data_IF_397209518566
#
_entry.id   IF_397209518566
#
_cell.length_a   1.000
_cell.length_b   1.000
_cell.length_c   1.000
_cell.angle_alpha   90.00
_cell.angle_beta   90.00
_cell.angle_gamma   90.00
#
_symmetry.space_group_name_H-M   'P 1'
#
loop_
_entity.id
_entity.type
_entity.pdbx_description
1 polymer ?
#
# COMPACT_ATOMS: atom_id res chain seq x y z
N UNK A 1 17.00 35.40 -19.33
CA UNK A 1 17.50 36.18 -18.97
C UNK A 1 17.82 36.26 -16.94
N UNK A 2 18.63 35.86 -16.77
CA UNK A 2 18.67 35.62 -15.18
C UNK A 2 19.36 37.01 -14.89
N UNK A 3 19.42 38.08 -14.03
CA UNK A 3 20.31 38.66 -14.08
C UNK A 3 20.96 38.56 -12.18
N UNK A 4 21.95 39.08 -12.34
CA UNK A 4 22.71 39.05 -11.36
C UNK A 4 22.53 39.27 -9.62
N UNK A 5 21.08 39.10 -9.26
CA UNK A 5 20.63 39.49 -8.25
C UNK A 5 20.18 38.14 -7.04
N UNK A 6 20.41 36.64 -7.44
CA UNK A 6 20.13 35.66 -7.07
C UNK A 6 20.83 35.30 -6.03
N UNK A 7 22.16 35.82 -6.17
CA UNK A 7 23.43 35.10 -5.37
C UNK A 7 23.71 35.83 -3.92
N UNK A 8 22.67 35.98 -3.01
CA UNK A 8 23.50 36.59 -1.48
C UNK A 8 21.94 36.67 -1.00
N UNK A 9 21.61 35.53 -0.21
CA UNK A 9 20.98 35.82 1.29
C UNK A 9 21.16 33.80 1.76
N UNK A 10 22.29 33.65 1.79
CA UNK A 10 22.27 32.18 2.45
C UNK A 10 23.00 33.04 4.19
N UNK A 11 21.94 32.73 5.02
CA UNK A 11 22.33 33.05 6.22
C UNK A 11 21.37 34.39 6.84
N UNK A 12 19.83 34.25 7.02
CA UNK A 12 19.13 34.76 8.02
C UNK A 12 17.47 34.60 8.10
N UNK A 13 16.54 34.30 8.96
CA UNK A 13 15.90 34.01 9.40
C UNK A 13 14.79 34.55 7.78
N UNK A 14 14.23 33.49 7.07
CA UNK A 14 13.22 34.65 6.52
C UNK A 14 11.61 34.27 7.15
N UNK A 15 11.28 35.52 7.27
CA UNK A 15 9.72 35.80 7.47
C UNK A 15 9.49 35.69 6.47
N UNK A 16 7.89 34.85 6.58
CA UNK A 16 6.95 34.29 5.78
C UNK A 16 5.44 35.49 5.43
N UNK A 17 6.29 36.49 4.55
CA UNK A 17 5.27 37.77 4.81
C UNK A 17 5.59 38.51 3.15
N UNK A 18 6.03 37.59 2.39
CA UNK A 18 6.58 38.40 0.97
C UNK A 18 5.22 37.35 -0.04
N UNK A 19 4.65 38.33 -1.04
CA UNK A 19 3.50 38.11 -2.32
C UNK A 19 4.20 36.86 -2.85
N UNK A 20 5.75 36.93 -3.27
CA UNK A 20 6.09 35.68 -4.05
C UNK A 20 5.97 34.17 -3.73
N UNK A 21 6.44 33.74 -2.39
CA UNK A 21 5.70 32.55 -1.48
C UNK A 21 5.06 32.43 -1.84
N UNK A 22 3.83 32.60 -1.91
CA UNK A 22 2.21 32.35 -2.43
C UNK A 22 1.80 32.13 -3.50
N UNK A 23 2.34 32.51 -4.49
CA UNK A 23 2.65 31.91 -5.81
C UNK A 23 3.00 30.48 -6.15
N UNK A 24 4.02 29.96 -5.57
CA UNK A 24 5.12 28.71 -5.75
C UNK A 24 3.81 27.76 -4.90
N UNK A 25 3.48 28.18 -4.12
CA UNK A 25 2.41 27.04 -3.29
C UNK A 25 0.78 27.16 -3.86
N UNK A 26 0.40 28.16 -4.34
CA UNK A 26 -0.84 28.21 -5.87
C UNK A 26 -0.81 27.57 -6.25
N UNK A 27 0.13 27.11 -7.37
CA UNK A 27 0.38 26.20 -8.30
C UNK A 27 0.67 24.86 -8.38
N UNK A 28 1.30 24.32 -6.82
CA UNK A 28 1.44 22.99 -6.70
C UNK A 28 -0.46 22.45 -6.13
N UNK A 29 -0.50 23.68 -5.56
CA UNK A 29 -2.18 23.51 -4.98
C UNK A 29 -3.72 23.20 -6.32
N UNK A 30 -3.38 23.55 -7.05
CA UNK A 30 -4.15 23.66 -8.00
C UNK A 30 -4.60 22.27 -8.66
N UNK A 31 -4.12 21.08 -8.29
CA UNK A 31 -4.31 20.09 -8.42
C UNK A 31 -4.81 18.83 -7.82
N UNK A 32 -5.42 19.47 -6.45
CA UNK A 32 -6.05 18.96 -5.42
C UNK A 32 -6.95 19.54 -4.27
N UNK A 33 -8.10 19.47 -5.07
CA UNK A 33 -9.19 20.60 -4.53
C UNK A 33 -9.95 19.73 -2.90
N UNK A 34 -8.91 20.43 -2.08
CA UNK A 34 -9.58 20.85 -0.65
C UNK A 34 -9.27 22.27 -0.45
N UNK A 35 -9.99 23.12 0.32
CA UNK A 35 -10.00 24.44 0.45
C UNK A 35 -8.74 23.93 1.79
N UNK A 36 -7.91 24.79 2.14
CA UNK A 36 -7.17 25.70 3.14
C UNK A 36 -7.92 25.98 4.22
N UNK A 37 -8.09 25.45 5.61
CA UNK A 37 -8.40 26.25 6.41
C UNK A 37 -7.14 27.47 6.76
N UNK A 38 -7.69 28.31 7.01
CA UNK A 38 -6.46 29.43 7.58
C UNK A 38 -6.07 29.25 9.06
N UNK A 39 -7.39 28.82 9.50
CA UNK A 39 -7.18 28.83 11.35
C UNK A 39 -6.50 27.48 11.60
N UNK A 40 -5.61 27.11 10.59
CA UNK A 40 -4.14 26.26 11.08
C UNK A 40 -3.30 26.96 11.36
N UNK A 41 -2.89 27.83 11.20
CA UNK A 41 -2.00 28.54 11.34
C UNK A 41 -1.85 28.98 13.11
N UNK A 42 -3.03 29.10 13.79
CA UNK A 42 -2.88 29.42 14.96
C UNK A 42 -2.91 28.27 16.10
N UNK A 43 -2.88 27.12 15.44
CA UNK A 43 -2.63 25.98 16.39
C UNK A 43 -1.07 25.55 16.02
N UNK A 44 -0.26 25.54 16.83
CA UNK A 44 1.59 25.59 17.04
C UNK A 44 1.48 24.23 16.02
N UNK A 45 2.42 24.73 14.84
CA UNK A 45 2.85 23.30 13.83
C UNK A 45 4.05 22.85 14.73
N UNK A 46 3.02 21.25 15.11
CA UNK A 46 4.56 20.87 15.28
C UNK A 46 5.49 20.28 14.59
N UNK A 47 6.90 21.19 14.62
CA UNK A 47 7.64 20.86 13.74
C UNK A 47 8.46 19.61 13.72
N UNK A 48 8.24 18.69 14.63
CA UNK A 48 9.35 17.52 15.05
C UNK A 48 9.27 16.62 13.39
N UNK A 49 10.67 16.35 12.91
CA UNK A 49 10.72 15.77 11.86
C UNK A 49 9.81 14.29 11.51
N UNK A 50 9.54 13.72 11.01
CA UNK A 50 8.52 11.90 11.26
C UNK A 50 9.48 11.58 9.93
N UNK A 51 9.25 10.55 10.49
CA UNK A 51 8.92 9.19 9.66
C UNK A 51 7.90 8.15 8.69
N UNK A 52 7.77 8.44 7.66
CA UNK A 52 6.68 7.32 7.32
C UNK A 52 7.50 6.05 6.55
N UNK A 53 6.68 5.11 7.42
CA UNK A 53 7.36 3.27 7.00
C UNK A 53 6.44 2.46 7.42
N UNK A 54 6.62 1.14 7.09
CA UNK A 54 5.49 0.18 6.65
C UNK A 54 6.32 -1.47 6.40
N UNK A 55 5.86 -2.04 6.46
CA UNK A 55 6.02 -3.55 6.64
C UNK A 55 6.43 -4.20 4.84
N UNK A 56 6.96 -5.35 4.51
CA UNK A 56 6.84 -5.70 3.55
C UNK A 56 6.28 -6.29 2.22
N UNK A 57 4.95 -6.44 3.08
CA UNK A 57 3.77 -6.85 2.60
C UNK A 57 3.07 -6.09 1.19
N UNK A 58 4.01 -4.92 1.37
CA UNK A 58 3.10 -3.86 0.51
C UNK A 58 3.44 -4.08 -1.07
N UNK A 59 4.18 -5.05 -0.98
CA UNK A 59 4.87 -5.77 -2.48
C UNK A 59 5.66 -4.66 -3.43
N UNK A 60 6.00 -3.94 -2.92
CA UNK A 60 7.34 -2.81 -4.08
C UNK A 60 8.58 -3.16 -4.08
N UNK A 61 9.21 -2.80 -5.24
CA UNK A 61 10.34 -3.48 -4.97
C UNK A 61 11.20 -2.60 -4.52
N UNK A 62 12.31 -2.95 -4.05
CA UNK A 62 13.52 -2.43 -2.95
C UNK A 62 13.44 -0.83 -3.78
N UNK A 63 13.88 -0.76 -4.79
CA UNK A 63 14.07 1.13 -5.13
C UNK A 63 12.78 1.55 -5.36
N UNK A 64 11.59 1.24 -5.22
CA UNK A 64 10.37 1.95 -4.76
C UNK A 64 10.36 2.45 -2.85
N UNK A 65 11.75 2.23 -2.40
CA UNK A 65 11.52 2.74 -0.77
C UNK A 65 13.00 3.12 -0.99
N UNK A 66 14.10 2.98 -1.60
CA UNK A 66 15.61 3.26 -1.77
C UNK A 66 15.22 4.81 -2.36
N UNK A 67 14.62 5.06 -3.63
CA UNK A 67 14.16 6.47 -3.67
C UNK A 67 13.48 7.54 -3.14
N UNK A 68 12.35 6.62 -2.22
CA UNK A 68 11.60 7.50 -1.08
C UNK A 68 12.03 7.41 0.20
N UNK A 69 13.00 7.17 0.40
CA UNK A 69 14.01 7.03 1.85
C UNK A 69 12.49 6.69 2.85
N UNK A 70 11.49 5.59 2.31
CA UNK A 70 11.08 5.06 3.20
C UNK A 70 11.59 3.85 3.96
N UNK A 71 11.71 3.49 5.64
CA UNK A 71 12.27 2.75 5.76
C UNK A 71 10.84 1.61 6.01
N UNK A 72 11.15 0.02 5.87
CA UNK A 72 9.77 -0.98 6.30
C UNK A 72 11.01 -2.21 7.22
N UNK A 73 9.94 -2.87 7.46
CA UNK A 73 10.13 -3.86 8.27
C UNK A 73 9.52 -5.33 7.87
N UNK A 74 10.86 -5.93 7.94
CA UNK A 74 10.30 -7.99 7.21
C UNK A 74 9.35 -8.43 7.95
N UNK A 75 8.38 -8.96 7.33
CA UNK A 75 7.46 -10.48 7.62
C UNK A 75 8.58 -11.21 7.87
N UNK A 76 7.77 -12.75 7.99
CA UNK A 76 8.46 -13.88 7.23
C UNK A 76 7.97 -14.84 6.22
N UNK A 77 8.06 -15.91 5.68
CA UNK A 77 7.80 -16.87 5.16
C UNK A 77 8.72 -17.79 5.43
N UNK A 78 7.90 -18.96 6.13
CA UNK A 78 8.35 -20.43 6.60
C UNK A 78 8.27 -21.12 5.69
N UNK A 79 9.67 -21.86 5.39
CA UNK A 79 9.50 -23.18 4.56
C UNK A 79 9.01 -24.14 5.19
N UNK A 80 8.98 -25.50 4.20
CA UNK A 80 8.54 -26.78 4.60
C UNK A 80 9.46 -27.64 5.76
N UNK A 81 10.64 -27.24 5.62
CA UNK A 81 11.53 -27.75 7.13
C UNK A 81 11.57 -27.06 8.27
N UNK A 82 10.84 -25.87 8.27
CA UNK A 82 10.44 -24.84 9.23
C UNK A 82 11.54 -23.87 9.31
N UNK A 83 12.82 -23.58 8.09
CA UNK A 83 13.78 -22.08 8.34
C UNK A 83 12.87 -21.06 8.09
N UNK A 84 12.97 -19.89 8.86
CA UNK A 84 11.84 -18.93 8.90
C UNK A 84 13.21 -18.25 7.65
N UNK A 85 12.83 -17.08 6.77
CA UNK A 85 12.88 -16.39 5.65
C UNK A 85 12.56 -14.96 5.73
N UNK A 86 13.54 -13.86 5.57
CA UNK A 86 12.88 -12.67 5.59
C UNK A 86 11.91 -12.82 3.99
N UNK A 87 11.14 -11.46 4.25
CA UNK A 87 10.34 -11.68 2.96
C UNK A 87 10.81 -9.72 2.41
N UNK A 88 12.24 -10.15 2.17
CA UNK A 88 13.16 -8.73 2.05
C UNK A 88 13.33 -8.72 0.18
N UNK A 89 11.70 -8.30 -0.23
CA UNK A 89 11.44 -8.16 -1.39
C UNK A 89 12.18 -8.61 -2.48
N UNK A 90 12.92 -9.84 -2.58
CA UNK A 90 13.07 -10.93 -3.03
C UNK A 90 14.82 -10.28 -3.53
N UNK A 91 15.40 -10.07 -2.36
CA UNK A 91 16.65 -9.84 -2.22
C UNK A 91 17.45 -11.28 -2.25
N UNK A 92 16.91 -12.21 -0.96
CA UNK A 92 17.59 -13.61 -0.98
C UNK A 92 17.08 -14.16 -1.50
N UNK A 93 15.74 -14.62 -2.13
CA UNK A 93 15.42 -15.48 -2.98
C UNK A 93 14.55 -14.62 -4.02
N UNK A 94 14.95 -15.23 -5.50
CA UNK A 94 13.78 -14.03 -6.07
C UNK A 94 12.24 -14.67 -6.26
N UNK A 95 11.14 -13.97 -6.73
CA UNK A 95 9.88 -14.22 -6.78
C UNK A 95 9.85 -15.73 -7.66
N UNK A 96 10.12 -15.55 -9.09
CA UNK A 96 10.91 -16.94 -9.70
C UNK A 96 10.70 -17.85 -9.04
N UNK A 97 12.02 -18.03 -8.37
CA UNK A 97 12.62 -19.38 -7.99
C UNK A 97 11.75 -19.76 -6.42
N UNK A 98 11.15 -18.73 -5.43
CA UNK A 98 9.80 -18.47 -4.52
C UNK A 98 8.60 -19.29 -5.26
N UNK A 99 7.98 -19.22 -6.44
CA UNK A 99 6.93 -19.58 -6.90
C UNK A 99 6.93 -21.38 -7.78
N UNK A 100 8.11 -21.14 -8.13
CA UNK A 100 9.03 -22.44 -8.61
C UNK A 100 8.93 -23.41 -7.39
N UNK A 101 9.41 -23.17 -6.24
CA UNK A 101 9.48 -24.03 -5.30
C UNK A 101 7.59 -24.81 -5.03
N UNK A 102 6.65 -23.55 -4.69
CA UNK A 102 5.46 -23.88 -4.75
C UNK A 102 4.46 -24.56 -5.65
N UNK A 103 5.04 -24.78 -6.56
CA UNK A 103 4.64 -25.21 -7.76
C UNK A 103 5.07 -26.56 -7.65
N UNK A 104 6.14 -26.94 -7.03
CA UNK A 104 6.82 -28.19 -6.99
C UNK A 104 6.26 -28.95 -5.67
N UNK A 105 5.21 -28.05 -5.14
CA UNK A 105 4.63 -28.98 -3.88
C UNK A 105 4.59 -28.29 -2.43
N UNK A 106 5.89 -27.07 -2.46
CA UNK A 106 6.09 -26.79 -1.00
C UNK A 106 5.03 -25.91 -0.60
N UNK A 107 4.45 -25.45 0.69
CA UNK A 107 4.08 -24.83 1.23
C UNK A 107 3.70 -24.24 1.89
N UNK A 108 5.28 -22.87 1.96
CA UNK A 108 5.37 -22.24 3.16
C UNK A 108 3.58 -21.51 3.46
N UNK A 109 4.42 -21.23 4.58
CA UNK A 109 3.61 -20.46 6.10
C UNK A 109 4.21 -19.04 5.90
N UNK A 110 3.64 -18.65 7.31
CA UNK A 110 4.07 -16.17 7.23
C UNK A 110 4.06 -16.54 8.70
N UNK A 111 4.92 -15.82 8.95
CA UNK A 111 4.80 -14.80 10.50
C UNK A 111 4.91 -13.92 10.11
N UNK A 112 4.37 -12.93 11.46
CA UNK A 112 4.33 -11.39 11.33
C UNK A 112 5.57 -11.11 11.79
N UNK A 113 6.16 -9.66 11.59
CA UNK A 113 7.09 -9.02 13.13
C UNK A 113 6.77 -9.28 14.40
N UNK A 114 7.47 -9.82 15.08
CA UNK A 114 6.79 -10.09 17.05
C UNK A 114 7.16 -8.37 17.44
N UNK A 115 6.31 -8.32 18.26
CA UNK A 115 6.89 -7.39 19.58
C UNK A 115 8.08 -6.56 19.68
N UNK A 116 8.84 -7.70 19.55
CA UNK A 116 10.53 -7.07 19.74
C UNK A 116 10.96 -6.08 18.09
N UNK A 117 10.86 -6.95 17.43
CA UNK A 117 10.69 -6.34 15.96
C UNK A 117 10.79 -4.87 15.73
N UNK A 118 9.15 -5.25 16.19
CA UNK A 118 8.94 -3.47 15.83
C UNK A 118 9.20 -2.59 17.13
N UNK A 119 9.54 -2.81 17.79
CA UNK A 119 10.01 -2.31 18.92
C UNK A 119 11.29 -1.62 18.63
N UNK A 120 12.22 -2.65 17.98
CA UNK A 120 13.88 -1.98 18.10
C UNK A 120 13.72 -1.42 16.52
N UNK A 121 12.30 -1.78 15.48
CA UNK A 121 12.26 -1.11 14.62
C UNK A 121 12.11 0.48 14.97
N UNK A 122 11.00 0.99 15.37
CA UNK A 122 10.40 1.92 16.26
C UNK A 122 11.16 2.70 16.98
N UNK A 123 12.11 1.91 18.12
CA UNK A 123 12.87 3.14 18.91
C UNK A 123 13.96 3.41 18.24
N UNK A 124 14.65 3.08 17.02
CA UNK A 124 15.77 3.43 16.20
C UNK A 124 15.73 4.88 15.99
N UNK A 125 14.01 5.17 15.34
CA UNK A 125 13.65 6.42 14.67
C UNK A 125 13.45 7.50 16.28
N UNK A 126 12.67 6.91 17.01
CA UNK A 126 12.59 7.93 18.34
C UNK A 126 14.11 7.73 18.93
N UNK A 127 14.83 7.41 19.03
CA UNK A 127 16.35 7.97 19.29
C UNK A 127 16.65 8.80 18.72
N UNK A 128 16.80 8.98 17.38
CA UNK A 128 17.30 10.17 16.32
C UNK A 128 16.44 11.55 16.18
N UNK A 129 15.54 10.99 17.19
CA UNK A 129 14.37 12.55 17.74
C UNK A 129 13.31 12.50 16.51
N UNK A 130 13.03 11.45 15.77
CA UNK A 130 11.68 11.42 14.71
C UNK A 130 10.51 10.95 15.44
N UNK A 131 9.82 11.73 15.17
CA UNK A 131 8.35 11.03 15.23
C UNK A 131 8.02 9.76 14.40
N UNK A 132 7.00 8.93 14.51
CA UNK A 132 6.76 7.79 13.50
C UNK A 132 5.36 7.90 12.93
N UNK A 133 5.51 7.48 11.74
CA UNK A 133 3.87 7.61 10.76
C UNK A 133 4.45 5.93 10.24
N UNK A 134 3.16 4.97 11.08
CA UNK A 134 3.49 2.94 10.48
C UNK A 134 2.55 3.01 9.65
N UNK A 135 1.82 2.80 8.30
CA UNK A 135 0.52 1.97 7.98
C UNK A 135 1.28 1.19 7.67
N UNK A 136 0.11 0.14 8.38
CA UNK A 136 0.15 -2.01 8.33
C UNK A 136 -0.54 -2.19 7.35
N UNK A 137 -0.20 -3.34 7.33
CA UNK A 137 -1.06 -4.59 6.45
C UNK A 137 -2.76 -4.78 7.16
N UNK A 138 -3.68 -4.79 6.20
CA UNK A 138 -4.78 -4.94 6.87
C UNK A 138 -4.67 -5.74 8.06
N UNK A 139 -5.26 -5.12 9.41
CA UNK A 139 -5.55 -6.14 10.85
C UNK A 139 -6.74 -7.11 10.55
N UNK A 140 -7.44 -7.18 9.32
CA UNK A 140 -8.16 -8.37 9.11
C UNK A 140 -7.66 -9.55 8.39
N UNK A 141 -6.77 -9.52 8.25
CA UNK A 141 -5.46 -10.33 7.60
C UNK A 141 -4.39 -10.92 8.41
N UNK A 142 -4.03 -9.81 9.08
CA UNK A 142 -2.79 -10.32 10.08
C UNK A 142 -3.13 -9.84 11.30
N UNK A 143 -2.30 -9.93 12.24
CA UNK A 143 -2.25 -9.61 13.65
C UNK A 143 -0.98 -8.58 13.53
N UNK A 144 0.16 -7.75 12.51
CA UNK A 144 1.10 -7.10 12.28
C UNK A 144 0.18 -5.91 12.76
N UNK A 145 -0.78 -5.76 12.58
CA UNK A 145 -1.23 -3.89 12.92
C UNK A 145 -1.32 -3.89 14.72
N UNK A 146 -1.84 -4.92 15.56
CA UNK A 146 -2.09 -5.14 16.68
C UNK A 146 -0.24 -5.31 17.38
N UNK A 147 0.46 -5.63 16.90
CA UNK A 147 1.55 -6.34 17.18
C UNK A 147 2.52 -4.76 16.97
N UNK A 148 2.23 -4.08 16.19
CA UNK A 148 2.79 -2.65 15.53
C UNK A 148 2.27 -1.28 16.98
N UNK A 149 1.02 -1.86 17.09
CA UNK A 149 0.21 -1.00 18.19
C UNK A 149 0.55 -1.30 19.57
N UNK A 150 0.93 -2.27 19.76
CA UNK A 150 1.64 -2.47 21.12
C UNK A 150 2.82 -2.52 21.08
N UNK A 151 3.81 -2.54 20.50
CA UNK A 151 4.88 -2.00 20.48
C UNK A 151 5.18 -0.17 20.56
N UNK A 152 4.07 0.40 19.61
CA UNK A 152 4.51 1.81 19.32
C UNK A 152 3.88 2.51 21.22
N UNK A 153 2.89 1.41 21.74
CA UNK A 153 2.23 2.39 23.14
C UNK A 153 3.24 2.13 24.32
N UNK A 154 4.39 0.91 24.21
CA UNK A 154 5.18 0.47 25.16
C UNK A 154 6.10 1.38 24.91
N UNK A 155 6.63 2.26 23.99
CA UNK A 155 7.63 3.37 23.68
C UNK A 155 7.07 4.57 23.90
N UNK A 156 5.17 4.42 23.95
CA UNK A 156 4.73 6.30 24.36
C UNK A 156 5.28 6.65 25.62
N UNK A 157 5.29 5.39 26.71
CA UNK A 157 6.07 5.18 28.19
C UNK A 157 7.48 6.08 28.21
N UNK A 158 8.47 5.17 27.31
CA UNK A 158 9.80 5.61 27.29
C UNK A 158 10.47 6.70 26.57
N UNK A 159 9.24 7.26 25.67
CA UNK A 159 9.95 8.57 24.57
C UNK A 159 8.04 9.37 24.58
N UNK A 160 8.09 10.28 26.02
CA UNK A 160 6.94 10.50 25.80
C UNK A 160 6.63 11.41 25.21
N UNK A 161 7.87 12.58 24.74
CA UNK A 161 7.99 14.00 23.97
C UNK A 161 8.02 13.62 22.35
N UNK A 162 7.72 12.18 22.15
CA UNK A 162 7.61 12.06 20.78
C UNK A 162 6.03 10.53 20.13
N UNK A 163 5.82 11.14 19.33
CA UNK A 163 4.19 10.68 18.58
C UNK A 163 4.40 9.30 17.91
N UNK A 164 3.89 8.47 17.90
CA UNK A 164 4.07 7.18 17.07
C UNK A 164 2.28 6.86 16.80
N UNK A 165 2.00 6.61 15.45
CA UNK A 165 0.65 6.42 15.15
C UNK A 165 1.04 5.72 13.87
N UNK A 166 0.43 4.17 14.10
CA UNK A 166 -0.23 3.23 13.69
C UNK A 166 -1.32 3.21 12.77
N UNK A 167 -1.43 3.12 11.57
CA UNK A 167 -2.09 3.11 10.40
C UNK A 167 -2.53 2.20 10.16
N UNK A 168 -4.16 1.56 10.89
CA UNK A 168 -4.79 0.19 9.59
C UNK A 168 -4.95 0.33 8.26
N UNK A 169 -4.03 0.53 7.09
CA UNK A 169 -4.22 0.49 5.73
C UNK A 169 -5.72 -0.02 4.91
N UNK A 170 -6.22 -0.99 6.16
CA UNK A 170 -7.15 -1.87 5.70
C UNK A 170 -7.36 -2.58 4.37
N UNK A 171 -5.92 -3.21 4.10
CA UNK A 171 -5.47 -2.94 2.78
C UNK A 171 -4.57 -3.95 2.36
N UNK A 172 -4.15 -4.77 0.89
CA UNK A 172 -3.04 -5.21 1.33
C UNK A 172 -2.24 -5.01 -0.08
N UNK A 173 -0.69 -5.51 -0.49
CA UNK A 173 -0.33 -5.43 -1.66
C UNK A 173 -0.79 -4.11 -2.10
N UNK A 174 -0.96 -3.89 -3.43
CA UNK A 174 -0.74 -2.81 -4.48
C UNK A 174 -1.74 -1.44 -3.84
N UNK A 175 -2.86 -2.08 -3.05
CA UNK A 175 -3.82 -0.50 -2.68
C UNK A 175 -3.50 -0.33 -1.15
N UNK A 176 -2.36 -0.80 -0.38
CA UNK A 176 -1.97 -0.70 0.53
C UNK A 176 -0.61 0.31 -0.16
N UNK A 177 0.42 -0.15 -0.84
CA UNK A 177 1.30 0.75 -1.83
C UNK A 177 0.61 1.90 -2.03
N UNK A 178 -0.57 2.05 -2.96
CA UNK A 178 -1.06 2.95 -3.23
C UNK A 178 -1.39 4.41 -1.83
N UNK A 179 -1.94 3.58 -0.88
CA UNK A 179 -2.22 4.34 0.21
C UNK A 179 -1.00 5.09 0.62
N UNK A 180 0.33 4.33 0.82
CA UNK A 180 1.77 4.66 1.10
C UNK A 180 2.58 5.93 -0.07
N UNK A 181 1.96 5.06 -1.12
CA UNK A 181 2.89 6.69 -1.80
C UNK A 181 2.08 7.76 -2.37
N UNK A 182 0.69 7.90 -1.64
CA UNK A 182 0.02 8.99 -1.74
C UNK A 182 0.01 9.80 -0.39
N UNK A 183 0.47 9.07 0.80
CA UNK A 183 1.06 9.77 2.02
C UNK A 183 2.41 10.52 2.39
N UNK A 184 3.17 9.59 1.29
CA UNK A 184 4.22 10.23 1.08
C UNK A 184 4.54 11.15 -0.02
N UNK A 185 3.95 11.08 -0.75
CA UNK A 185 3.51 12.50 -1.42
C UNK A 185 3.59 13.86 -0.91
N UNK A 186 1.99 13.27 -0.11
CA UNK A 186 2.27 14.55 1.03
C UNK A 186 2.48 15.07 1.83
N UNK A 187 3.47 14.38 2.49
CA UNK A 187 4.34 14.52 3.89
C UNK A 187 5.59 15.35 2.85
N UNK A 188 6.20 14.36 1.41
CA UNK A 188 6.96 15.28 0.48
C UNK A 188 6.36 17.10 0.27
N UNK A 189 5.36 17.00 0.40
CA UNK A 189 4.79 18.21 -0.04
C UNK A 189 4.62 19.42 1.45
N UNK A 190 4.65 18.96 2.44
CA UNK A 190 5.68 19.49 3.82
C UNK A 190 3.77 19.37 4.98
N UNK A 191 2.73 18.18 3.78
CA UNK A 191 2.02 18.21 5.12
C UNK A 191 2.36 17.99 6.69
N UNK A 192 1.72 18.39 7.69
CA UNK A 192 2.06 18.54 8.98
C UNK A 192 1.63 16.72 9.38
N UNK A 193 2.34 16.14 10.06
CA UNK A 193 2.09 14.89 10.80
C UNK A 193 0.27 14.66 11.11
N UNK A 194 0.10 15.16 11.74
CA UNK A 194 -1.45 14.92 11.87
C UNK A 194 -2.37 14.82 10.92
N UNK A 195 -1.86 15.79 10.01
CA UNK A 195 -2.44 15.94 8.26
C UNK A 195 -2.41 14.01 7.79
N UNK A 196 -1.85 14.14 7.88
CA UNK A 196 -0.38 12.80 7.25
C UNK A 196 -1.20 11.81 7.90
N UNK A 197 -1.85 11.54 8.79
CA UNK A 197 -2.41 10.77 9.82
C UNK A 197 -3.52 10.60 9.21
N UNK A 198 -4.41 11.74 9.44
CA UNK A 198 -5.90 11.63 8.91
C UNK A 198 -6.06 11.80 7.56
N UNK A 199 -5.06 12.25 6.52
CA UNK A 199 -4.79 11.77 5.25
C UNK A 199 -5.09 9.89 4.80
N UNK A 200 -3.94 9.63 5.50
CA UNK A 200 -3.36 8.13 5.34
C UNK A 200 -5.43 7.45 5.90
N UNK A 201 -5.95 8.16 6.53
CA UNK A 201 -7.50 6.98 6.94
C UNK A 201 -8.34 7.13 6.03
N UNK A 202 -8.27 8.62 5.44
CA UNK A 202 -9.20 9.31 4.36
C UNK A 202 -9.18 8.31 3.22
N UNK A 203 -7.66 8.12 3.04
CA UNK A 203 -7.28 7.29 1.68
C UNK A 203 -7.48 5.91 1.71
N UNK A 204 -7.57 5.08 3.00
CA UNK A 204 -7.59 3.88 2.98
C UNK A 204 -9.62 3.70 2.94
N UNK A 205 -10.33 4.62 2.94
CA UNK A 205 -11.66 4.55 2.48
C UNK A 205 -12.28 4.40 1.41
N UNK A 206 -10.98 4.99 0.38
CA UNK A 206 -11.35 5.10 -1.11
C UNK A 206 -10.71 3.69 -1.95
N UNK A 207 -9.35 3.37 -1.18
CA UNK A 207 -8.25 2.72 -1.84
C UNK A 207 -8.93 1.16 -2.46
N UNK A 208 -9.68 1.19 -3.73
CA UNK A 208 -10.59 -0.08 -3.92
C UNK A 208 -9.62 -1.04 -4.69
N UNK A 209 -9.40 -2.44 -4.13
CA UNK A 209 -8.51 -3.18 -4.71
C UNK A 209 -9.94 -4.88 -4.85
N UNK A 210 -9.27 -5.14 -6.18
CA UNK A 210 -10.23 -6.31 -7.07
C UNK A 210 -9.05 -7.11 -7.21
N UNK A 211 -9.40 -8.41 -7.35
CA UNK A 211 -8.50 -9.56 -7.45
C UNK A 211 -9.10 -10.66 -7.75
N UNK A 212 -8.60 -11.61 -8.87
CA UNK A 212 -8.91 -13.09 -9.10
C UNK A 212 -7.98 -14.30 -9.07
N UNK A 213 -7.85 -14.94 -8.85
CA UNK A 213 -6.73 -16.24 -8.78
C UNK A 213 -7.38 -17.36 -9.50
N UNK A 214 -6.42 -18.52 -10.59
CA UNK A 214 -7.04 -19.33 -10.81
C UNK A 214 -6.65 -20.49 -9.83
N UNK A 215 -6.41 -20.50 -8.96
CA UNK A 215 -6.09 -22.02 -7.63
C UNK A 215 -6.88 -20.61 -6.34
N UNK A 216 -8.33 -20.96 -5.81
CA UNK A 216 -8.82 -20.90 -4.79
C UNK A 216 -7.81 -21.33 -3.71
N UNK A 217 -7.45 -22.57 -3.61
CA UNK A 217 -7.06 -23.83 -2.72
C UNK A 217 -5.61 -23.38 -1.64
N UNK A 218 -5.11 -22.16 -2.15
CA UNK A 218 -4.29 -21.77 -1.28
C UNK A 218 -4.81 -20.48 -0.28
N UNK A 219 -5.94 -19.95 -0.73
CA UNK A 219 -6.74 -19.20 -0.45
C UNK A 219 -7.24 -19.89 0.93
N UNK A 220 -7.83 -21.24 0.35
CA UNK A 220 -8.52 -21.70 1.74
C UNK A 220 -7.91 -22.40 2.66
N UNK A 221 -6.71 -23.11 2.37
CA UNK A 221 -5.49 -23.58 3.16
C UNK A 221 -4.65 -22.02 4.06
N UNK A 222 -4.33 -21.23 3.69
CA UNK A 222 -4.01 -19.55 4.40
C UNK A 222 -5.01 -19.38 5.60
N UNK A 223 -6.22 -19.94 4.87
CA UNK A 223 -7.50 -19.66 6.00
C UNK A 223 -7.62 -17.71 6.21
N UNK A 224 -7.20 -17.01 5.16
CA UNK A 224 -7.58 -15.78 5.01
C UNK A 224 -8.76 -15.51 4.58
N UNK A 225 -8.99 -15.91 4.24
CA UNK A 225 -10.58 -15.83 3.45
C UNK A 225 -11.52 -17.08 3.30
N UNK A 226 -12.50 -16.65 4.40
CA UNK A 226 -13.16 -17.79 5.40
C UNK A 226 -14.36 -17.48 4.38
N UNK A 227 -15.10 -16.76 3.28
CA UNK A 227 -15.84 -17.27 2.84
C UNK A 227 -15.57 -17.89 1.67
N UNK A 228 -14.14 -18.40 0.88
CA UNK A 228 -14.20 -18.94 -0.11
C UNK A 228 -13.99 -20.34 -0.33
N UNK A 229 -13.96 -20.97 0.94
CA UNK A 229 -14.19 -22.21 1.28
C UNK A 229 -15.38 -23.06 0.96
N UNK A 230 -16.27 -22.44 0.61
CA UNK A 230 -17.89 -23.01 -0.27
C UNK A 230 -17.65 -22.44 -1.54
N UNK A 231 -16.88 -21.52 -2.10
CA UNK A 231 -16.36 -21.39 -3.64
C UNK A 231 -15.79 -22.96 -4.28
N UNK A 232 -14.91 -23.63 -3.37
CA UNK A 232 -14.29 -24.57 -3.92
C UNK A 232 -15.32 -26.13 -3.81
N UNK A 233 -15.99 -26.05 -4.61
CA UNK A 233 -16.53 -27.06 -5.68
C UNK A 233 -16.47 -28.08 -6.59
N UNK A 234 -16.97 -28.54 -7.41
CA UNK A 234 -16.57 -29.58 -8.33
C UNK A 234 -16.58 -29.06 -9.80
N UNK A 235 -16.53 -27.67 -9.87
CA UNK A 235 -16.46 -26.56 -10.92
C UNK A 235 -15.20 -26.41 -11.40
N UNK A 236 -14.63 -27.19 -12.96
CA UNK A 236 -13.62 -26.62 -13.13
C UNK A 236 -13.74 -25.16 -13.80
N UNK A 237 -12.06 -24.39 -13.46
CA UNK A 237 -12.15 -22.82 -14.09
C UNK A 237 -12.95 -21.99 -13.43
N UNK A 238 -13.28 -22.06 -12.48
CA UNK A 238 -14.09 -20.75 -11.43
C UNK A 238 -13.18 -19.86 -10.94
N UNK A 239 -12.87 -18.85 -11.50
CA UNK A 239 -11.95 -17.61 -11.16
C UNK A 239 -12.69 -16.72 -10.87
N UNK A 240 -13.10 -16.64 -9.39
CA UNK A 240 -14.06 -15.30 -8.82
C UNK A 240 -13.40 -14.19 -8.87
N UNK A 241 -13.99 -13.14 -8.97
CA UNK A 241 -13.63 -12.16 -8.79
C UNK A 241 -13.90 -11.61 -6.99
N UNK A 242 -12.70 -11.24 -6.41
CA UNK A 242 -12.45 -10.85 -4.72
C UNK A 242 -12.23 -9.55 -4.88
N UNK A 243 -12.88 -8.82 -3.64
CA UNK A 243 -12.50 -7.65 -3.41
C UNK A 243 -11.98 -7.81 -1.79
N UNK A 244 -11.25 -6.66 -1.29
CA UNK A 244 -10.78 -6.18 0.41
C UNK A 244 -12.25 -5.19 0.75
N UNK A 245 -12.65 -5.56 1.64
CA UNK A 245 -14.38 -4.76 1.77
C UNK A 245 -13.37 -3.80 2.91
N UNK A 246 -14.29 -3.16 3.38
CA UNK A 246 -14.13 -1.60 4.42
C UNK A 246 -13.48 -2.19 5.60
N UNK A 247 -13.54 -3.87 6.38
CA UNK A 247 -12.88 -3.74 7.45
C UNK A 247 -11.85 -4.34 7.45
N UNK A 248 -11.33 -4.61 5.93
CA UNK A 248 -9.94 -4.77 5.00
C UNK A 248 -10.11 -6.57 4.95
N UNK A 249 -11.32 -6.76 5.44
CA UNK A 249 -11.39 -8.32 4.75
C UNK A 249 -11.74 -8.94 3.32
N UNK A 250 -10.66 -10.15 3.05
CA UNK A 250 -10.76 -10.94 1.54
C UNK A 250 -11.98 -11.31 1.19
N UNK A 251 -12.91 -10.70 0.93
CA UNK A 251 -14.47 -10.69 0.55
C UNK A 251 -15.17 -11.28 -0.94
N UNK A 252 -15.30 -12.36 -1.53
CA UNK A 252 -15.92 -12.83 -2.86
C UNK A 252 -17.18 -11.37 -3.38
N UNK A 253 -16.46 -11.27 -4.40
CA UNK A 253 -17.42 -9.83 -5.33
C UNK A 253 -18.00 -10.81 -6.18
N UNK A 254 -17.78 -11.26 -7.19
CA UNK A 254 -18.46 -12.39 -8.03
C UNK A 254 -18.09 -13.39 -8.52
N UNK A 255 -19.42 -14.54 -9.19
CA UNK A 255 -18.58 -15.48 -9.95
C UNK A 255 -18.48 -15.40 -11.29
N UNK A 256 -16.86 -15.52 -11.19
CA UNK A 256 -16.49 -15.46 -13.05
C UNK A 256 -15.91 -16.96 -13.13
N UNK A 257 -16.24 -17.26 -14.76
CA UNK A 257 -15.35 -18.16 -15.36
C UNK A 257 -14.50 -18.08 -15.95
N UNK A 258 -13.19 -18.85 -15.97
CA UNK A 258 -12.03 -17.79 -16.54
C UNK A 258 -11.26 -16.74 -16.61
N UNK A 259 -9.50 -16.84 -16.80
CA UNK A 259 -9.36 -15.33 -16.54
C UNK A 259 -9.49 -14.45 -17.69
N UNK A 260 -9.81 -14.68 -18.60
CA UNK A 260 -10.42 -13.60 -19.57
C UNK A 260 -11.35 -13.02 -19.51
N UNK A 261 -12.15 -13.43 -18.90
CA UNK A 261 -13.42 -13.20 -18.50
C UNK A 261 -13.25 -11.92 -17.24
N UNK A 262 -12.60 -12.62 -15.95
CA UNK A 262 -12.27 -11.62 -14.90
C UNK A 262 -12.15 -10.72 -15.15
N UNK A 263 -10.77 -10.70 -16.02
CA UNK A 263 -9.87 -9.35 -16.30
C UNK A 263 -11.03 -8.43 -16.84
N UNK A 264 -11.64 -8.56 -18.06
CA UNK A 264 -12.89 -8.30 -18.35
C UNK A 264 -13.90 -7.42 -17.61
N UNK A 265 -14.58 -8.26 -16.68
CA UNK A 265 -15.07 -7.65 -15.89
C UNK A 265 -14.42 -7.26 -14.53
N UNK A 266 -13.11 -7.26 -14.02
CA UNK A 266 -12.25 -6.03 -13.43
C UNK A 266 -12.43 -4.91 -13.81
N UNK A 267 -12.44 -4.89 -15.26
CA UNK A 267 -12.37 -3.60 -16.32
C UNK A 267 -13.63 -2.79 -16.07
N UNK A 268 -14.39 -3.27 -16.19
CA UNK A 268 -15.99 -3.56 -15.95
C UNK A 268 -16.42 -2.75 -14.46
N UNK A 269 -15.91 -3.68 -13.49
CA UNK A 269 -16.12 -2.78 -12.45
C UNK A 269 -15.37 -1.47 -11.65
N UNK A 270 -13.86 -1.51 -12.58
CA UNK A 270 -13.42 -0.21 -12.44
C UNK A 270 -14.08 0.88 -12.72
N UNK A 271 -14.78 0.58 -13.82
CA UNK A 271 -15.63 1.81 -14.34
C UNK A 271 -16.82 1.94 -13.72
N UNK A 272 -17.19 1.17 -12.66
CA UNK A 272 -18.35 1.97 -11.99
C UNK A 272 -17.89 2.34 -10.52
N UNK A 273 -16.54 1.43 -10.37
CA UNK A 273 -16.45 2.21 -9.06
C UNK A 273 -15.59 2.99 -8.80
N UNK A 274 -14.58 3.04 -10.18
CA UNK A 274 -13.20 4.13 -9.78
C UNK A 274 -13.61 5.79 -9.78
N UNK A 275 -12.96 6.52 -9.19
CA UNK A 275 -13.42 8.22 -9.35
C UNK A 275 -13.71 8.35 -10.71
N UNK A 276 -14.58 9.18 -10.78
CA UNK A 276 -14.75 9.99 -12.00
C UNK A 276 -14.93 8.93 -13.20
N UNK A 277 -15.34 7.62 -12.86
CA UNK A 277 -15.90 6.42 -13.79
C UNK A 277 -14.35 6.44 -15.09
N UNK A 278 -15.10 6.73 -16.16
CA UNK A 278 -14.55 6.50 -17.59
C UNK A 278 -13.00 7.64 -17.39
N UNK A 279 -13.08 8.76 -17.25
CA UNK A 279 -12.43 10.31 -17.12
C UNK A 279 -11.97 9.74 -15.95
N UNK A 280 -11.42 8.63 -15.03
CA UNK A 280 -10.19 8.39 -13.91
C UNK A 280 -9.13 9.00 -14.56
N UNK A 281 -8.33 9.60 -14.26
CA UNK A 281 -6.88 10.51 -14.50
C UNK A 281 -5.87 9.80 -12.99
N UNK A 282 -6.32 8.81 -11.95
CA UNK A 282 -5.17 8.75 -11.26
C UNK A 282 -4.39 7.38 -11.51
N UNK A 283 -3.36 7.09 -10.74
CA UNK A 283 -2.62 5.96 -10.56
C UNK A 283 -3.13 4.77 -10.39
N UNK A 284 -3.04 3.64 -11.32
CA UNK A 284 -3.42 2.30 -11.46
C UNK A 284 -2.24 1.68 -10.60
N UNK A 285 -2.30 0.77 -9.87
CA UNK A 285 -1.34 -0.43 -9.32
C UNK A 285 -2.15 -1.59 -9.88
N UNK A 286 -1.14 -2.55 -10.46
CA UNK A 286 -1.66 -4.33 -10.54
C UNK A 286 -0.51 -4.72 -9.94
N UNK A 287 -0.72 -6.08 -9.58
CA UNK A 287 0.22 -7.31 -8.59
C UNK A 287 -0.17 -8.57 -9.42
N UNK A 288 1.28 -9.26 -9.67
CA UNK A 288 0.81 -10.43 -9.60
C UNK A 288 1.96 -11.72 -9.27
N UNK A 289 0.92 -13.17 -8.89
CA UNK A 289 1.98 -13.67 -8.76
C UNK A 289 1.89 -14.73 -9.24
N UNK A 290 3.28 -14.55 -10.18
CA UNK A 290 3.82 -15.46 -11.75
C UNK A 290 2.92 -15.59 -12.58
N UNK A 291 2.46 -14.49 -13.12
CA UNK A 291 1.24 -14.72 -14.21
C UNK A 291 1.61 -13.00 -14.49
N UNK A 292 2.72 -12.62 -15.35
CA UNK A 292 2.99 -11.53 -15.38
C UNK A 292 2.26 -11.35 -16.67
N UNK A 293 2.12 -11.73 -17.76
CA UNK A 293 1.06 -11.97 -19.11
C UNK A 293 -0.07 -11.56 -18.98
N UNK A 294 -0.52 -11.97 -18.06
CA UNK A 294 -2.27 -11.90 -17.48
C UNK A 294 -2.15 -10.50 -16.64
N UNK A 295 -1.06 -10.09 -15.81
CA UNK A 295 -1.12 -8.31 -15.43
C UNK A 295 -0.74 -7.60 -16.80
N UNK A 296 0.08 -8.04 -17.47
CA UNK A 296 0.12 -7.24 -18.48
C UNK A 296 -1.25 -6.96 -19.26
N UNK A 297 -1.71 -7.57 -19.95
CA UNK A 297 -3.05 -7.96 -20.45
C UNK A 297 -4.11 -7.19 -19.83
N UNK A 298 -4.15 -7.37 -18.47
CA UNK A 298 -5.20 -6.29 -17.78
C UNK A 298 -4.59 -5.21 -17.89
N UNK A 299 -3.31 -4.65 -17.27
CA UNK A 299 -2.96 -3.25 -17.65
C UNK A 299 -3.09 -2.45 -18.88
N UNK A 300 -3.11 -3.41 -20.30
CA UNK A 300 -3.48 -3.16 -21.20
C UNK A 300 -5.18 -2.68 -21.72
N UNK A 301 -5.94 -3.73 -21.21
CA UNK A 301 -7.27 -3.79 -21.21
C UNK A 301 -7.62 -1.87 -20.19
N UNK A 302 -7.13 -2.02 -18.99
CA UNK A 302 -7.32 -0.49 -18.10
C UNK A 302 -6.94 0.53 -19.24
N UNK A 303 -5.52 0.22 -19.32
CA UNK A 303 -5.22 1.34 -20.24
C UNK A 303 -5.85 2.07 -21.83
N UNK A 304 -6.86 1.38 -22.31
CA UNK A 304 -7.19 0.77 -23.48
C UNK A 304 -9.15 1.90 -23.18
N UNK A 305 -9.46 1.38 -21.91
CA UNK A 305 -10.77 1.56 -21.32
C UNK A 305 -10.59 3.28 -20.61
N UNK A 306 -9.33 3.87 -20.01
CA UNK A 306 -9.54 5.02 -19.44
C UNK A 306 -8.26 5.48 -19.88
N UNK A 307 -8.51 6.39 -20.80
CA UNK A 307 -7.53 7.22 -21.19
C UNK A 307 -6.45 8.13 -20.95
N UNK A 308 -7.25 8.59 -19.78
CA UNK A 308 -6.78 9.35 -18.69
C UNK A 308 -5.82 9.27 -17.67
N UNK A 309 -5.70 7.98 -17.37
CA UNK A 309 -5.22 6.99 -16.26
C UNK A 309 -3.52 7.40 -15.97
N UNK A 310 -3.26 7.48 -15.13
CA UNK A 310 -1.93 7.99 -15.15
C UNK A 310 -0.71 6.49 -15.68
N UNK A 311 0.26 7.37 -16.10
CA UNK A 311 0.64 6.30 -17.02
C UNK A 311 2.27 6.76 -16.29
N UNK A 312 3.71 5.21 -16.18
CA UNK A 312 2.98 3.67 -16.43
C UNK A 312 1.96 3.56 -15.37
N UNK A 313 0.94 2.45 -15.65
CA UNK A 313 0.51 1.53 -15.02
C UNK A 313 1.97 0.52 -14.48
N UNK A 314 1.37 0.68 -13.01
CA UNK A 314 2.37 0.18 -11.72
C UNK A 314 2.22 -1.33 -12.01
N UNK A 315 3.16 -2.20 -12.11
CA UNK A 315 3.53 -3.51 -12.33
C UNK A 315 4.17 -4.34 -11.45
N UNK A 316 3.70 -4.69 -10.18
CA UNK A 316 5.15 -5.25 -9.39
C UNK A 316 4.25 -7.24 -9.38
N UNK A 317 5.66 -7.75 -8.63
CA UNK A 317 4.81 -9.11 -8.59
C UNK A 317 4.45 -8.85 -7.19
N UNK A 318 3.80 -10.15 -6.39
CA UNK A 318 3.35 -10.56 -5.11
C UNK A 318 4.58 -11.26 -4.20
N UNK A 319 5.10 -10.52 -3.22
CA UNK A 319 5.98 -10.87 -2.08
C UNK A 319 5.86 -12.38 -1.59
N UNK A 320 6.82 -12.99 -1.32
CA UNK A 320 6.64 -14.46 -0.21
C UNK A 320 5.70 -14.73 0.24
N UNK A 321 5.55 -13.41 1.55
CA UNK A 321 4.51 -13.65 2.35
C UNK A 321 2.97 -13.45 1.65
N UNK A 322 2.36 -12.70 1.30
CA UNK A 322 1.31 -12.73 0.41
C UNK A 322 1.38 -13.67 -0.12
N UNK A 323 1.97 -14.05 -1.17
CA UNK A 323 2.17 -15.28 -2.06
C UNK A 323 1.88 -17.03 -1.53
N UNK A 324 2.38 -16.66 -0.44
CA UNK A 324 1.99 -18.16 0.65
C UNK A 324 0.59 -18.35 0.66
N UNK A 325 -0.03 -17.49 0.95
CA UNK A 325 -1.86 -17.32 0.56
C UNK A 325 -2.63 -17.51 -0.31
N UNK A 326 -1.92 -16.56 -1.39
CA UNK A 326 -2.52 -16.40 -2.76
C UNK A 326 -2.37 -17.29 -3.59
N UNK A 327 -0.89 -18.25 -3.57
CA UNK A 327 -0.51 -18.99 -4.48
C UNK A 327 0.38 -18.46 -5.76
N UNK A 328 -0.01 -18.76 -6.73
CA UNK A 328 0.45 -18.55 -8.11
C UNK A 328 -0.91 -18.28 -8.77
N UNK A 329 -0.41 -17.88 -9.98
CA UNK A 329 -2.14 -17.08 -10.70
C UNK A 329 -2.96 -16.12 -10.80
N UNK A 330 -2.61 -15.49 -9.23
CA UNK A 330 -3.29 -14.56 -8.79
C UNK A 330 -2.97 -13.12 -9.94
N UNK A 331 -3.77 -12.46 -9.85
CA UNK A 331 -4.23 -11.10 -10.39
C UNK A 331 -4.86 -9.84 -9.74
N UNK A 332 -4.25 -9.24 -8.93
CA UNK A 332 -4.85 -7.89 -8.32
C UNK A 332 -5.15 -6.46 -9.31
N UNK A 333 -5.71 -5.30 -8.67
CA UNK A 333 -5.34 -4.02 -9.32
C UNK A 333 -6.01 -3.43 -8.15
N UNK A 334 -5.53 -2.02 -7.77
CA UNK A 334 -5.63 -0.93 -7.28
C UNK A 334 -5.69 0.61 -7.97
N UNK A 335 -6.99 1.15 -7.48
CA UNK A 335 -7.12 2.12 -7.46
C UNK A 335 -8.13 3.40 -6.80
N UNK A 336 -7.85 4.40 -6.76
CA UNK A 336 -9.21 5.24 -6.21
C UNK A 336 -10.44 5.49 -6.44
N UNK A 337 -11.31 4.64 -5.79
CA UNK A 337 -12.93 4.72 -6.41
C UNK A 337 -13.90 6.12 -5.28
N UNK A 338 -14.70 6.49 -5.68
CA UNK A 338 -15.37 6.64 -4.82
C UNK A 338 -15.50 6.68 -3.28
N UNK A 339 -15.90 5.29 -3.17
CA UNK A 339 -15.86 5.00 -1.79
C UNK A 339 -15.40 3.59 -1.78
N UNK A 340 -14.89 2.68 -1.06
CA UNK A 340 -14.66 1.27 -0.78
C UNK A 340 -15.66 0.66 -0.81
N UNK A 341 -15.79 -0.84 -1.38
CA UNK A 341 -16.80 -1.68 -1.45
C UNK A 341 -16.79 -2.24 -0.05
N UNK A 342 -18.20 -2.34 0.55
CA UNK A 342 -18.42 -2.86 1.57
C UNK A 342 -18.52 -4.31 2.19
#
# INVERSE_FOLDING_TARGET
MITDTDRAVCGSRISFSEPGCKVALQIAYNSCKMPLNLSMIERGIDMNPFVLSCSSTIDQPKAFFEERGIPYICFRWISDDGEAHLDDLGESLSFEAFYERMKNGALPTTSQPNFQDFTDFFESFLRDGKDVLHIELSSAISGAYSGAVSAANALKETYPERRIEIIDSKNASMGYAMIMDAVWQRKQAGMPFEDCVRFAEACRERAVSLFYSTDLTWYVRGGRVKPIAGLIGNMLNICPILHIDREGALIPHAKVRGKGKAAKDIVKQMEELSEHANDYDGPVYIVHSDCLEEAQHLGQMIAAQFPKVQRPIHITSIGCVIGSHTGPGTVAVAFWGDQKLG
#
